data_IF_256193689968
#
_entry.id   IF_256193689968
#
_cell.length_a   1.000
_cell.length_b   1.000
_cell.length_c   1.000
_cell.angle_alpha   90.00
_cell.angle_beta   90.00
_cell.angle_gamma   90.00
#
_symmetry.space_group_name_H-M   'P 1'
#
loop_
_entity.id
_entity.type
_entity.pdbx_description
1 polymer ?
#
# COMPACT_ATOMS: atom_id res chain seq x y z
N UNK A 1 22.84 -8.72 -12.77
CA UNK A 1 23.01 -9.03 -11.39
C UNK A 1 22.43 -9.92 -11.25
N UNK A 2 22.03 -11.30 -10.67
CA UNK A 2 21.57 -12.33 -10.24
C UNK A 2 21.82 -13.38 -9.39
N UNK A 3 21.96 -12.79 -8.05
CA UNK A 3 21.60 -12.90 -6.66
C UNK A 3 20.26 -12.60 -6.37
N UNK A 4 19.39 -13.49 -5.41
CA UNK A 4 17.96 -13.43 -5.58
C UNK A 4 18.10 -12.55 -4.52
N UNK A 5 17.72 -11.11 -4.49
CA UNK A 5 17.49 -9.96 -3.51
C UNK A 5 16.65 -10.75 -2.12
N UNK A 6 17.18 -10.38 -0.77
CA UNK A 6 16.39 -10.84 0.20
C UNK A 6 15.99 -8.94 0.35
N UNK A 7 14.49 -9.70 0.13
CA UNK A 7 13.39 -9.16 0.60
C UNK A 7 12.55 -9.64 1.64
N UNK A 8 12.76 -8.35 2.59
CA UNK A 8 11.78 -8.66 3.86
C UNK A 8 10.71 -6.88 4.10
N UNK A 9 9.15 -7.55 3.66
CA UNK A 9 8.18 -6.84 4.11
C UNK A 9 7.81 -6.51 5.63
N UNK A 10 7.81 -5.50 5.82
CA UNK A 10 7.42 -5.32 7.41
C UNK A 10 6.12 -4.69 7.35
N UNK A 11 4.89 -5.67 7.61
CA UNK A 11 3.31 -5.49 7.23
C UNK A 11 2.27 -5.53 8.34
N UNK A 12 1.18 -5.09 8.00
CA UNK A 12 0.48 -5.02 9.15
C UNK A 12 -1.01 -5.70 8.59
N UNK A 13 -1.20 -6.58 8.61
CA UNK A 13 -2.73 -7.52 8.53
C UNK A 13 -3.76 -7.07 8.01
N UNK A 14 -4.23 -5.74 8.89
CA UNK A 14 -5.14 -5.08 8.43
C UNK A 14 -4.81 -3.79 8.36
N UNK A 15 -3.72 -3.20 7.32
CA UNK A 15 -3.43 -2.18 7.01
C UNK A 15 -3.82 -2.54 5.34
N UNK A 16 -4.47 -1.41 4.65
CA UNK A 16 -5.08 -1.65 3.22
C UNK A 16 -4.05 -0.93 2.37
N UNK A 17 -3.00 -0.13 2.59
CA UNK A 17 -1.95 -0.02 2.13
C UNK A 17 -0.77 -1.12 2.09
N UNK A 18 -0.80 -1.51 3.36
CA UNK A 18 0.56 -2.78 3.26
C UNK A 18 -0.20 -3.64 1.85
N UNK A 19 -1.68 -3.82 2.39
CA UNK A 19 -2.10 -4.98 1.58
C UNK A 19 -1.68 -5.20 -0.17
N UNK A 20 -1.12 -3.58 -0.69
CA UNK A 20 -0.82 -3.28 -1.81
C UNK A 20 0.91 -3.49 -1.98
N UNK A 21 1.54 -3.74 -1.08
CA UNK A 21 3.00 -3.98 -1.20
C UNK A 21 2.61 -5.76 -1.42
N UNK A 22 1.72 -6.44 0.06
CA UNK A 22 1.83 -7.88 -0.38
C UNK A 22 1.33 -8.38 -1.82
N UNK A 23 0.30 -7.66 -2.14
CA UNK A 23 -0.26 -8.25 -3.66
C UNK A 23 0.82 -8.28 -4.93
N UNK A 24 1.08 -6.56 -4.50
CA UNK A 24 2.70 -6.71 -5.64
C UNK A 24 3.42 -7.44 -5.51
N UNK A 25 3.65 -8.04 -4.37
CA UNK A 25 5.17 -8.91 -4.32
C UNK A 25 4.30 -10.30 -4.58
N UNK A 26 3.31 -10.82 -4.56
CA UNK A 26 2.91 -12.26 -4.75
C UNK A 26 2.65 -12.31 -6.27
N UNK A 27 2.18 -11.10 -6.97
CA UNK A 27 1.91 -11.45 -8.35
C UNK A 27 3.38 -11.28 -9.15
N UNK A 28 4.78 -10.80 -8.22
CA UNK A 28 6.23 -11.12 -9.24
C UNK A 28 6.56 -12.49 -8.62
N UNK A 29 6.07 -13.17 -7.47
CA UNK A 29 6.41 -14.50 -7.40
C UNK A 29 7.40 -14.63 -6.42
N UNK A 30 8.07 -13.47 -6.53
CA UNK A 30 9.54 -13.15 -5.76
C UNK A 30 8.94 -14.23 -4.20
N UNK A 31 9.84 -14.69 -4.00
CA UNK A 31 10.39 -14.98 -2.15
C UNK A 31 10.16 -14.16 -1.34
N UNK A 32 9.63 -13.74 -0.55
CA UNK A 32 10.34 -12.58 0.77
C UNK A 32 10.22 -13.07 2.30
N UNK A 33 10.41 -12.45 2.64
CA UNK A 33 10.48 -12.64 4.48
C UNK A 33 9.50 -11.81 4.71
N UNK A 34 8.03 -11.92 5.64
CA UNK A 34 7.07 -11.11 5.98
C UNK A 34 7.35 -11.16 7.72
N UNK A 35 7.05 -9.87 8.06
CA UNK A 35 7.10 -9.02 8.95
C UNK A 35 6.26 -8.59 9.85
N UNK A 36 5.68 -9.01 10.57
CA UNK A 36 4.39 -8.08 11.07
C UNK A 36 4.56 -7.13 12.10
N UNK A 37 4.19 -5.83 11.73
CA UNK A 37 4.07 -5.03 12.83
C UNK A 37 2.54 -4.15 13.26
N UNK A 38 3.01 -4.58 14.80
CA UNK A 38 1.41 -4.50 15.13
C UNK A 38 0.92 -2.80 15.41
N UNK A 39 0.43 -2.23 14.60
CA UNK A 39 -0.08 -0.82 15.05
C UNK A 39 -1.12 -0.71 15.92
N UNK A 40 -1.59 -1.76 16.66
CA UNK A 40 -2.72 -1.23 17.45
C UNK A 40 -1.83 -0.89 18.83
N UNK A 41 -0.27 -0.75 19.00
CA UNK A 41 0.12 -0.74 19.95
C UNK A 41 1.78 0.12 19.74
N UNK A 42 2.23 1.09 20.65
CA UNK A 42 3.92 1.75 20.33
C UNK A 42 4.48 0.70 19.20
N UNK A 43 5.08 1.43 18.73
CA UNK A 43 6.08 0.81 17.69
C UNK A 43 7.11 0.01 17.90
N UNK A 44 8.06 -1.21 18.26
CA UNK A 44 9.20 -1.56 18.60
C UNK A 44 10.09 -0.39 18.31
N UNK A 45 11.06 0.22 19.14
CA UNK A 45 12.58 0.86 18.96
C UNK A 45 13.15 0.45 18.19
N UNK A 46 13.48 -0.84 17.58
CA UNK A 46 14.05 -1.45 16.23
C UNK A 46 13.62 -1.27 15.11
N UNK A 47 12.22 -0.78 15.14
CA UNK A 47 11.69 -0.90 13.35
C UNK A 47 11.63 0.75 13.25
N UNK A 48 11.48 1.70 14.47
CA UNK A 48 11.77 2.98 15.05
C UNK A 48 12.97 3.03 14.24
N UNK A 49 14.21 2.92 14.87
CA UNK A 49 15.74 3.13 15.01
C UNK A 49 16.23 2.65 13.68
N UNK A 50 15.74 1.35 13.03
CA UNK A 50 16.41 0.35 11.83
C UNK A 50 15.61 1.00 10.90
N UNK A 51 14.52 0.60 10.48
CA UNK A 51 13.67 0.66 9.62
C UNK A 51 12.99 2.04 8.95
N UNK A 52 12.01 2.42 10.01
CA UNK A 52 11.38 3.51 9.94
C UNK A 52 10.57 4.47 10.83
N UNK A 53 11.56 5.03 11.20
CA UNK A 53 11.02 6.32 12.24
C UNK A 53 9.79 6.81 12.29
N UNK A 54 9.06 7.12 11.41
CA UNK A 54 7.38 7.43 10.79
C UNK A 54 6.43 6.11 11.65
N UNK A 55 7.27 4.97 11.76
CA UNK A 55 6.53 3.83 12.03
C UNK A 55 5.42 3.39 11.29
N UNK A 56 5.81 3.72 9.89
CA UNK A 56 4.41 3.45 9.15
C UNK A 56 4.47 2.14 8.73
N UNK A 57 3.67 1.44 8.28
CA UNK A 57 3.30 -0.15 6.76
C UNK A 57 2.95 0.42 5.48
N UNK A 58 3.66 -0.17 4.85
CA UNK A 58 4.51 -1.00 4.73
C UNK A 58 5.59 -0.07 4.75
N UNK A 59 6.73 -0.86 5.24
CA UNK A 59 8.08 -0.46 4.76
C UNK A 59 8.97 -1.91 4.14
N UNK A 60 9.79 -2.05 2.87
CA UNK A 60 10.14 -2.87 2.06
C UNK A 60 11.68 -2.60 1.94
N UNK A 61 12.18 -3.54 3.00
CA UNK A 61 13.76 -3.60 3.06
C UNK A 61 14.06 -4.67 1.73
N UNK A 62 15.11 -4.18 1.02
CA UNK A 62 16.43 -4.35 -0.13
C UNK A 62 17.64 -4.65 0.29
N UNK A 63 18.37 -5.70 0.55
CA UNK A 63 19.46 -6.04 1.77
C UNK A 63 19.74 -5.71 2.62
N UNK A 64 20.14 -5.26 3.30
CA UNK A 64 21.07 -4.65 4.54
C UNK A 64 20.68 -2.93 4.53
N UNK A 65 20.64 -1.79 3.52
CA UNK A 65 20.87 -0.85 3.86
C UNK A 65 20.03 -0.73 3.33
N UNK A 66 18.91 -0.95 2.39
CA UNK A 66 17.87 0.08 1.57
C UNK A 66 16.80 -0.31 1.87
N UNK A 67 15.69 0.99 2.53
CA UNK A 67 14.36 0.49 2.64
C UNK A 67 13.56 1.33 1.82
N UNK A 68 12.27 0.81 1.04
CA UNK A 68 11.32 0.88 0.24
C UNK A 68 10.35 1.62 1.21
N UNK A 69 9.90 2.79 0.92
CA UNK A 69 8.42 3.67 2.10
C UNK A 69 7.31 3.87 0.83
N UNK A 70 6.26 3.98 1.50
CA UNK A 70 4.86 4.15 0.47
C UNK A 70 4.86 3.05 -0.04
N UNK A 71 3.20 2.22 0.01
CA UNK A 71 3.09 1.28 -1.01
C UNK A 71 2.73 1.54 -2.49
N UNK A 72 2.21 2.77 -3.10
CA UNK A 72 2.97 2.67 -4.53
C UNK A 72 3.85 2.83 -4.99
N UNK A 73 5.16 3.13 -4.17
CA UNK A 73 6.34 2.85 -4.42
C UNK A 73 7.19 1.65 -4.50
N UNK A 74 6.72 1.12 -3.39
CA UNK A 74 6.99 -0.70 -3.25
C UNK A 74 6.69 -1.29 -4.63
N UNK A 75 5.49 -1.04 -4.92
CA UNK A 75 4.43 -1.70 -5.90
C UNK A 75 5.66 -1.59 -7.55
N UNK A 76 5.57 0.20 -7.22
CA UNK A 76 6.52 0.87 -8.63
C UNK A 76 8.10 0.07 -8.91
N UNK A 77 8.72 -0.11 -7.80
CA UNK A 77 10.08 -0.84 -7.69
C UNK A 77 9.64 -1.87 -8.03
N UNK A 78 8.82 -2.66 -7.63
CA UNK A 78 8.97 -4.05 -7.98
C UNK A 78 8.22 -4.36 -9.64
N UNK A 79 7.51 -3.42 -9.79
CA UNK A 79 7.33 -3.46 -11.27
C UNK A 79 8.67 -3.35 -12.45
N UNK A 80 9.13 -2.31 -11.83
CA UNK A 80 10.74 -2.07 -12.60
C UNK A 80 11.71 -3.67 -12.32
N UNK A 81 11.68 -3.78 -11.36
CA UNK A 81 12.45 -5.02 -11.14
C UNK A 81 12.11 -6.60 -11.44
N UNK A 82 10.59 -6.54 -11.58
CA UNK A 82 10.10 -7.65 -12.49
C UNK A 82 9.11 -7.44 -13.52
N UNK A 83 9.74 -6.21 -14.96
CA UNK A 83 8.79 -6.45 -16.03
C UNK A 83 7.69 -7.33 -16.16
N UNK A 84 8.11 -8.80 -16.27
CA UNK A 84 7.54 -9.81 -16.16
C UNK A 84 6.02 -10.20 -15.63
N UNK A 85 6.02 -9.27 -14.30
CA UNK A 85 4.71 -9.34 -13.88
C UNK A 85 3.69 -8.80 -14.38
N UNK A 86 4.25 -7.50 -15.18
CA UNK A 86 3.28 -6.74 -15.84
C UNK A 86 2.39 -5.81 -14.85
N UNK A 87 2.68 -5.38 -13.43
CA UNK A 87 1.84 -4.66 -12.50
C UNK A 87 1.39 -3.86 -13.29
N UNK A 88 2.11 -2.88 -13.69
CA UNK A 88 1.54 -1.24 -14.38
C UNK A 88 1.75 -1.86 -16.06
N UNK A 89 0.95 -0.73 -16.70
CA UNK A 89 1.18 -0.85 -18.04
C UNK A 89 2.71 0.37 -18.65
N UNK A 90 2.70 -0.22 -19.65
CA UNK A 90 4.24 0.04 -20.40
C UNK A 90 3.48 1.57 -20.97
N UNK A 91 2.64 1.85 -21.52
CA UNK A 91 2.79 3.05 -21.56
C UNK A 91 2.37 4.28 -20.87
N UNK A 92 3.47 5.65 -21.01
CA UNK A 92 3.74 6.71 -20.21
C UNK A 92 2.22 7.23 -19.72
N UNK A 93 1.29 7.38 -20.60
CA UNK A 93 0.07 7.90 -20.31
C UNK A 93 -0.97 7.30 -19.47
N UNK A 94 -1.32 5.80 -19.85
CA UNK A 94 -1.67 5.09 -18.79
C UNK A 94 -1.44 4.81 -17.50
N UNK A 95 0.32 5.11 -17.44
CA UNK A 95 0.97 4.49 -16.36
C UNK A 95 0.28 5.94 -15.02
N UNK A 96 0.40 7.20 -15.88
CA UNK A 96 -0.10 7.84 -14.99
C UNK A 96 -1.38 8.50 -14.56
N UNK A 97 -2.11 7.58 -15.87
CA UNK A 97 -3.67 7.72 -14.80
C UNK A 97 -3.95 6.40 -14.36
N UNK A 98 -3.02 5.48 -14.07
CA UNK A 98 -3.23 4.60 -13.01
C UNK A 98 -2.69 4.97 -11.51
N UNK A 99 -1.56 5.82 -11.72
CA UNK A 99 -0.92 6.17 -10.50
C UNK A 99 -2.08 7.21 -9.71
N UNK A 100 -2.92 8.00 -10.64
CA UNK A 100 -3.46 9.28 -10.29
C UNK A 100 -5.32 8.17 -9.72
N UNK A 101 -5.15 7.33 -9.98
CA UNK A 101 -6.48 6.15 -9.76
C UNK A 101 -6.21 5.71 -8.60
N UNK A 102 -4.34 5.12 -8.07
CA UNK A 102 -4.46 4.89 -7.21
C UNK A 102 -4.05 6.06 -5.67
N UNK A 103 -3.59 7.21 -6.36
CA UNK A 103 -3.49 8.19 -4.96
C UNK A 103 -5.08 8.79 -4.92
N UNK A 104 -6.09 8.91 -5.88
CA UNK A 104 -7.00 8.81 -5.71
C UNK A 104 -8.42 8.89 -4.83
N UNK A 105 -7.89 7.37 -5.13
CA UNK A 105 -8.65 6.45 -4.33
C UNK A 105 -7.77 6.57 -2.84
N UNK A 106 -6.92 6.39 -2.48
CA UNK A 106 -6.29 6.08 -1.80
C UNK A 106 -6.95 7.24 -0.80
N UNK A 107 -6.59 8.72 -1.58
CA UNK A 107 -6.76 9.80 -0.61
C UNK A 107 -8.22 10.14 -0.11
N UNK A 108 -9.41 9.80 -1.10
CA UNK A 108 -10.99 10.20 -0.85
C UNK A 108 -11.65 8.98 -0.84
N UNK A 109 -11.02 7.71 -0.80
CA UNK A 109 -12.38 6.40 -1.02
C UNK A 109 -11.59 5.73 0.60
N UNK A 110 -10.34 5.52 0.29
CA UNK A 110 -10.18 4.24 1.38
C UNK A 110 -10.26 5.14 3.41
N UNK A 111 -9.43 6.15 3.05
CA UNK A 111 -9.74 6.48 4.19
C UNK A 111 -11.34 6.86 5.17
N UNK A 112 -12.70 7.11 4.53
CA UNK A 112 -13.99 7.23 4.69
C UNK A 112 -14.25 5.75 4.92
N UNK A 113 -13.71 4.64 3.73
CA UNK A 113 -13.96 3.53 4.63
C UNK A 113 -13.33 2.80 5.57
N UNK A 114 -12.12 3.05 6.18
CA UNK A 114 -11.17 2.41 7.01
C UNK A 114 -12.06 3.22 8.40
N UNK A 115 -12.20 4.56 8.07
CA UNK A 115 -13.04 4.91 9.44
C UNK A 115 -14.63 4.34 10.03
N UNK A 116 -14.89 3.91 8.30
CA UNK A 116 -16.70 3.71 9.01
C UNK A 116 -16.11 2.05 9.35
N UNK A 117 -15.10 1.76 9.50
CA UNK A 117 -14.62 0.04 9.47
C UNK A 117 -14.77 0.10 10.78
N UNK A 118 -13.63 0.72 11.33
CA UNK A 118 -12.66 1.02 12.90
C UNK A 118 -13.69 1.59 13.89
N UNK A 119 -14.77 2.66 13.70
CA UNK A 119 -15.52 3.42 14.60
C UNK A 119 -16.68 2.15 15.34
N UNK A 120 -16.68 2.55 16.65
CA UNK A 120 -17.50 1.75 17.35
C UNK A 120 -18.87 2.35 17.43
N UNK A 121 -18.58 3.74 16.96
CA UNK A 121 -19.54 4.91 17.11
C UNK A 121 -20.75 4.65 15.70
N UNK A 122 -22.20 4.36 16.04
CA UNK A 122 -22.85 4.02 14.81
C UNK A 122 -23.46 5.59 14.11
N UNK A 123 -22.97 6.66 15.00
CA UNK A 123 -23.84 7.79 14.02
C UNK A 123 -22.01 8.28 13.41
N UNK A 124 -21.11 8.54 13.97
CA UNK A 124 -20.15 7.96 13.27
C UNK A 124 -20.06 7.44 11.87
N UNK A 125 -20.25 6.08 12.11
CA UNK A 125 -20.29 5.48 10.98
C UNK A 125 -21.35 5.44 10.01
N UNK A 126 -22.22 6.33 10.32
CA UNK A 126 -23.50 6.30 9.33
C UNK A 126 -22.96 7.41 8.09
N UNK A 127 -22.14 8.47 9.20
CA UNK A 127 -21.98 9.51 8.16
C UNK A 127 -20.23 9.36 7.64
N UNK A 128 -19.60 8.05 8.16
CA UNK A 128 -18.44 7.78 7.21
C UNK A 128 -18.84 7.08 5.97
N UNK A 129 -19.88 6.42 6.14
CA UNK A 129 -20.85 5.48 4.74
C UNK A 129 -21.04 6.48 4.01
N UNK A 130 -22.09 7.38 5.15
CA UNK A 130 -22.69 8.62 3.72
C UNK A 130 -21.62 9.36 2.76
N UNK A 131 -20.29 9.67 3.35
CA UNK A 131 -19.22 10.29 2.52
C UNK A 131 -18.73 9.12 2.16
N UNK A 132 -18.49 7.81 1.94
CA UNK A 132 -18.02 7.09 1.16
C UNK A 132 -18.35 6.72 0.08
N UNK A 133 -19.93 6.14 0.21
CA UNK A 133 -20.96 6.29 -1.64
C UNK A 133 -20.57 7.77 -2.16
N UNK A 134 -20.74 8.93 -2.01
CA UNK A 134 -20.22 10.14 -2.60
C UNK A 134 -18.90 10.23 -3.12
N UNK A 135 -18.07 9.80 -2.63
CA UNK A 135 -16.14 9.60 -3.11
C UNK A 135 -16.84 8.37 -4.10
N UNK A 136 -16.90 7.02 -4.04
CA UNK A 136 -16.96 6.11 -4.48
C UNK A 136 -17.85 6.67 -5.88
N UNK A 137 -19.26 7.33 -5.53
CA UNK A 137 -20.01 7.87 -7.18
C UNK A 137 -18.79 8.29 -8.24
N UNK A 138 -17.92 9.33 -7.81
CA UNK A 138 -16.93 10.34 -8.12
C UNK A 138 -16.08 9.40 -8.82
N UNK A 139 -15.69 8.54 -7.97
CA UNK A 139 -14.36 7.66 -8.53
C UNK A 139 -14.96 6.90 -9.56
N UNK A 140 -15.55 6.27 -9.61
CA UNK A 140 -16.39 5.58 -10.63
C UNK A 140 -16.51 6.47 -12.13
N UNK A 141 -16.78 7.98 -11.73
CA UNK A 141 -16.83 9.20 -12.87
C UNK A 141 -15.66 8.79 -13.35
N UNK A 142 -14.79 8.66 -12.64
CA UNK A 142 -12.85 8.93 -12.93
C UNK A 142 -12.27 7.51 -13.90
N UNK A 143 -13.43 6.03 -13.56
CA UNK A 143 -13.08 5.36 -14.30
C UNK A 143 -13.87 5.01 -15.79
N UNK A 144 -14.70 5.73 -16.18
CA UNK A 144 -15.17 5.85 -16.85
C UNK A 144 -14.52 6.80 -17.99
N UNK A 145 -13.61 7.42 -18.00
CA UNK A 145 -12.68 8.32 -18.56
C UNK A 145 -11.54 7.92 -19.34
#
# INVERSE_FOLDING_TARGET
MTGSEKIVLYNHLRCPFAARAVIALAETKHEYEEVTIDLTKPRPDWYLKDINPYGQVPAMKIDDKHVIYESLFVAEYLSDLHPEANLFPKDPLQRAQVRYLIHHYGTHVLVPQVMTAHTADNEAAAKHRARLVVQLEKFVKLLDK
#
